data_IF_794379958248
#
_entry.id   IF_794379958248
#
_cell.length_a   1.000
_cell.length_b   1.000
_cell.length_c   1.000
_cell.angle_alpha   90.00
_cell.angle_beta   90.00
_cell.angle_gamma   90.00
#
_symmetry.space_group_name_H-M   'P 1'
#
loop_
_entity.id
_entity.type
_entity.pdbx_description
1 polymer ?
#
# COMPACT_ATOMS: atom_id res chain seq x y z
N UNK A 1 15.36 -1.61 2.00
CA UNK A 1 14.91 -2.91 3.49
C UNK A 1 13.98 -2.46 4.70
N UNK A 2 13.15 -2.60 4.70
CA UNK A 2 11.73 -1.95 5.82
C UNK A 2 12.59 -2.81 7.46
N UNK A 3 12.24 -1.52 8.43
CA UNK A 3 12.96 -1.71 9.80
C UNK A 3 11.89 -3.40 10.19
N UNK A 4 11.11 -3.60 9.95
CA UNK A 4 10.52 -5.02 9.93
C UNK A 4 11.26 -6.45 9.02
N UNK A 5 11.74 -6.15 8.19
CA UNK A 5 12.40 -6.92 7.44
C UNK A 5 13.60 -7.62 7.82
N UNK A 6 14.33 -6.01 8.35
CA UNK A 6 15.70 -6.22 9.21
C UNK A 6 15.32 -7.35 10.39
N UNK A 7 14.65 -6.60 11.32
CA UNK A 7 14.14 -7.66 12.76
C UNK A 7 13.51 -8.94 12.45
N UNK A 8 12.67 -9.13 11.82
CA UNK A 8 12.89 -10.69 11.04
C UNK A 8 13.76 -11.28 10.93
N UNK A 9 14.78 -10.90 9.76
CA UNK A 9 16.15 -11.51 9.70
C UNK A 9 16.77 -11.81 10.90
N UNK A 10 17.16 -10.70 11.75
CA UNK A 10 18.17 -10.44 12.87
C UNK A 10 17.36 -11.89 13.88
N UNK A 11 15.84 -11.77 13.90
CA UNK A 11 15.44 -12.69 14.94
C UNK A 11 15.28 -14.42 13.77
N UNK A 12 15.35 -14.25 13.23
CA UNK A 12 15.77 -16.00 12.46
C UNK A 12 17.60 -16.34 12.42
N UNK A 13 17.83 -15.11 12.53
CA UNK A 13 19.51 -15.60 12.62
C UNK A 13 19.89 -15.73 14.02
N UNK A 14 19.29 -14.80 15.04
CA UNK A 14 19.34 -15.24 16.51
C UNK A 14 18.55 -16.90 17.05
N UNK A 15 17.82 -17.16 16.18
CA UNK A 15 17.05 -18.39 16.38
C UNK A 15 18.10 -19.50 15.72
N UNK A 16 18.76 -19.23 15.28
CA UNK A 16 19.86 -20.38 14.74
C UNK A 16 19.36 -20.85 13.22
N UNK A 17 18.64 -20.18 12.69
CA UNK A 17 18.03 -20.47 11.29
C UNK A 17 18.95 -20.23 10.14
N UNK A 18 19.60 -21.06 9.52
CA UNK A 18 20.87 -20.88 8.10
C UNK A 18 20.61 -19.55 7.74
N UNK A 19 21.64 -18.86 7.29
CA UNK A 19 21.13 -17.20 6.60
C UNK A 19 20.67 -17.38 5.48
N UNK A 20 20.78 -18.34 4.27
CA UNK A 20 19.58 -18.61 3.73
C UNK A 20 18.92 -19.05 3.47
N UNK A 21 18.12 -19.43 4.43
CA UNK A 21 16.74 -19.69 4.62
C UNK A 21 16.04 -18.25 5.32
N UNK A 22 16.86 -17.48 5.74
CA UNK A 22 16.71 -16.40 7.06
C UNK A 22 16.38 -15.26 5.58
N UNK A 23 17.46 -15.32 4.76
CA UNK A 23 17.35 -14.57 3.44
C UNK A 23 15.99 -14.72 2.66
N UNK A 24 15.78 -16.48 2.58
CA UNK A 24 14.69 -16.34 1.75
C UNK A 24 13.10 -15.94 1.87
N UNK A 25 12.94 -16.47 3.65
CA UNK A 25 11.77 -15.83 4.22
C UNK A 25 11.60 -14.38 4.19
N UNK A 26 12.85 -13.49 4.37
CA UNK A 26 12.95 -11.90 4.76
C UNK A 26 12.69 -11.26 2.70
N UNK A 27 12.80 -12.02 2.31
CA UNK A 27 12.54 -11.73 0.51
C UNK A 27 11.04 -12.29 0.09
N UNK A 28 10.86 -12.89 0.45
CA UNK A 28 9.33 -13.48 0.57
C UNK A 28 8.60 -12.79 1.36
N UNK A 29 8.39 -11.47 2.11
CA UNK A 29 8.04 -10.75 3.26
C UNK A 29 8.14 -9.56 1.96
N UNK A 30 9.18 -9.15 1.93
CA UNK A 30 9.42 -7.83 1.12
C UNK A 30 8.62 -7.58 0.24
N UNK A 31 9.00 -8.70 -0.70
CA UNK A 31 8.12 -8.83 -2.21
C UNK A 31 6.80 -9.19 -2.04
N UNK A 32 5.96 -9.38 -0.48
CA UNK A 32 4.68 -8.94 -0.03
C UNK A 32 4.15 -7.36 0.24
N UNK A 33 5.48 -7.07 0.82
CA UNK A 33 5.17 -5.48 1.41
C UNK A 33 4.75 -4.55 0.16
N UNK A 34 5.47 -5.25 -1.07
CA UNK A 34 5.64 -4.09 -2.25
C UNK A 34 4.54 -4.42 -2.93
N UNK A 35 3.57 -5.34 -2.95
CA UNK A 35 1.85 -4.86 -3.19
C UNK A 35 1.04 -3.62 -2.65
N UNK A 36 1.16 -3.68 -1.69
CA UNK A 36 0.82 -2.42 -0.49
C UNK A 36 1.25 -0.70 -1.35
N UNK A 37 1.89 -0.56 -2.09
CA UNK A 37 2.31 1.24 -2.60
C UNK A 37 1.37 0.68 -4.37
N UNK A 38 1.35 -0.40 -4.85
CA UNK A 38 0.14 -0.50 -5.77
C UNK A 38 -1.27 -0.22 -5.85
N UNK A 39 -1.35 -0.66 -4.49
CA UNK A 39 -3.05 -0.70 -4.23
C UNK A 39 -3.12 0.97 -4.17
N UNK A 40 -2.25 1.35 -2.46
CA UNK A 40 -2.83 2.74 -2.37
C UNK A 40 -2.63 4.22 -3.46
N UNK A 41 -1.63 3.66 -4.38
CA UNK A 41 -1.55 4.22 -5.91
C UNK A 41 -2.86 4.41 -6.18
N UNK A 42 -3.34 3.20 -7.23
CA UNK A 42 -4.85 2.90 -7.28
C UNK A 42 -5.72 3.41 -6.60
N UNK A 43 -5.84 3.53 -5.37
CA UNK A 43 -6.86 4.49 -4.81
C UNK A 43 -6.84 5.58 -4.84
N UNK A 44 -5.80 6.10 -4.66
CA UNK A 44 -5.41 7.53 -4.58
C UNK A 44 -6.09 8.24 -6.07
N UNK A 45 -5.86 7.69 -7.34
CA UNK A 45 -6.27 7.72 -8.56
C UNK A 45 -8.20 7.70 -8.57
N UNK A 46 -8.42 6.54 -7.94
CA UNK A 46 -9.82 6.09 -7.75
C UNK A 46 -10.52 7.27 -6.98
N UNK A 47 -10.15 8.27 -6.41
CA UNK A 47 -10.35 8.90 -5.21
C UNK A 47 -10.98 10.12 -5.80
N UNK A 48 -9.62 10.69 -6.72
CA UNK A 48 -9.70 11.77 -7.54
C UNK A 48 -10.53 11.61 -8.93
N UNK A 49 -10.87 10.24 -9.61
CA UNK A 49 -11.54 10.15 -10.41
C UNK A 49 -12.97 10.86 -9.73
N UNK A 50 -13.47 9.89 -8.62
CA UNK A 50 -14.65 10.14 -8.08
C UNK A 50 -14.89 11.64 -7.67
N UNK A 51 -13.75 12.15 -7.07
CA UNK A 51 -13.90 13.81 -6.89
C UNK A 51 -14.06 14.55 -8.14
N UNK A 52 -13.59 14.21 -8.71
CA UNK A 52 -14.27 15.21 -10.22
C UNK A 52 -15.58 14.71 -11.35
N UNK A 53 -16.39 13.40 -10.31
CA UNK A 53 -17.76 13.09 -10.83
C UNK A 53 -18.27 13.75 -10.57
N UNK A 54 -18.40 13.91 -8.74
CA UNK A 54 -19.08 14.86 -7.95
C UNK A 54 -19.24 16.31 -8.62
N UNK A 55 -17.89 17.38 -8.28
CA UNK A 55 -17.69 18.52 -9.09
C UNK A 55 -18.62 18.64 -10.81
N UNK A 56 -18.33 17.56 -11.33
CA UNK A 56 -19.29 17.60 -12.35
C UNK A 56 -20.57 17.78 -12.49
N UNK A 57 -21.13 16.39 -11.97
CA UNK A 57 -22.22 15.84 -11.92
C UNK A 57 -22.57 16.93 -10.75
N UNK A 58 -22.63 16.48 -9.35
CA UNK A 58 -23.52 16.97 -7.99
C UNK A 58 -23.50 18.46 -7.89
N UNK A 59 -22.47 18.93 -8.58
CA UNK A 59 -22.07 20.29 -8.18
C UNK A 59 -23.16 21.27 -8.43
N UNK A 60 -23.33 21.08 -10.43
CA UNK A 60 -24.53 21.99 -11.08
C UNK A 60 -25.94 21.56 -10.01
N UNK A 61 -26.54 19.75 -10.00
CA UNK A 61 -27.38 20.08 -9.70
C UNK A 61 -27.70 20.95 -8.40
N UNK A 62 -26.57 20.82 -7.39
CA UNK A 62 -26.76 21.37 -6.23
C UNK A 62 -27.10 23.17 -6.25
N UNK A 63 -26.51 23.68 -7.54
CA UNK A 63 -26.64 24.97 -7.78
C UNK A 63 -28.09 25.40 -8.15
N UNK A 64 -28.62 24.49 -8.90
CA UNK A 64 -29.87 24.44 -9.57
C UNK A 64 -31.20 24.19 -8.21
N UNK A 65 -30.70 23.72 -7.09
CA UNK A 65 -31.42 23.25 -6.07
C UNK A 65 -31.30 24.42 -4.84
N UNK A 66 -30.57 25.20 -5.09
CA UNK A 66 -30.31 26.52 -4.06
C UNK A 66 -30.09 28.18 -4.22
N UNK A 67 -30.37 28.02 -5.78
CA UNK A 67 -30.82 28.87 -6.53
C UNK A 67 -32.44 29.17 -7.05
#
# INVERSE_FOLDING_TARGET
MSAIVKEVYDAFVEAGVSEGKSTLVVKAIADYGNRFPRVESGLLILQWMLGLVMVVEVLPLLKEFVT
#
